data_IF_317808784023
#
_entry.id   IF_317808784023
#
_cell.length_a   1.000
_cell.length_b   1.000
_cell.length_c   1.000
_cell.angle_alpha   90.00
_cell.angle_beta   90.00
_cell.angle_gamma   90.00
#
_symmetry.space_group_name_H-M   'P 1'
#
loop_
_entity.id
_entity.type
_entity.pdbx_description
1 polymer ?
#
# COMPACT_ATOMS: atom_id res chain seq x y z
N UNK A 1 7.96 11.67 5.13
CA UNK A 1 7.70 10.49 6.05
C UNK A 1 7.57 9.19 5.95
N UNK A 2 7.79 8.49 7.29
CA UNK A 2 8.59 6.69 6.90
C UNK A 2 7.34 6.12 7.14
N UNK A 3 7.22 4.75 6.60
CA UNK A 3 6.15 4.35 6.78
C UNK A 3 5.80 3.90 8.03
N UNK A 4 7.11 3.78 9.08
CA UNK A 4 6.77 3.77 10.41
C UNK A 4 6.74 4.63 11.33
N UNK A 5 6.46 5.97 10.96
CA UNK A 5 6.07 7.16 11.37
C UNK A 5 4.97 7.31 11.36
N UNK A 6 4.16 7.15 10.00
CA UNK A 6 2.85 6.79 9.90
C UNK A 6 2.06 6.08 10.58
N UNK A 7 2.61 4.71 10.75
CA UNK A 7 2.06 3.77 11.62
C UNK A 7 1.71 4.69 13.37
N UNK A 8 3.05 5.21 13.63
CA UNK A 8 3.32 5.49 15.21
C UNK A 8 2.56 6.36 15.10
N UNK A 9 1.98 7.32 14.23
CA UNK A 9 0.99 8.34 14.52
C UNK A 9 -0.66 8.11 14.71
N UNK A 10 -0.69 7.26 13.70
CA UNK A 10 -1.95 6.43 13.62
C UNK A 10 -2.23 5.87 15.43
N UNK A 11 -1.44 4.96 15.75
CA UNK A 11 -1.16 4.10 16.44
C UNK A 11 -1.27 5.24 18.09
N UNK A 12 -1.08 6.58 17.75
CA UNK A 12 -0.94 7.28 19.25
C UNK A 12 -2.27 7.90 18.99
N UNK A 13 -3.07 7.96 18.09
CA UNK A 13 -4.13 8.64 17.82
C UNK A 13 -5.29 7.96 18.74
N UNK A 14 -6.58 8.79 19.04
CA UNK A 14 -7.70 8.41 20.22
C UNK A 14 -8.52 7.26 19.47
N UNK A 15 -8.77 7.77 18.00
CA UNK A 15 -9.18 7.07 16.99
C UNK A 15 -8.86 5.64 17.02
N UNK A 16 -7.63 5.52 16.86
CA UNK A 16 -6.71 3.96 16.82
C UNK A 16 -6.80 3.10 17.87
N UNK A 17 -7.06 3.99 19.49
CA UNK A 17 -6.86 3.48 20.70
C UNK A 17 -8.31 2.80 20.80
N UNK A 18 -9.24 3.96 20.52
CA UNK A 18 -10.69 3.22 20.38
C UNK A 18 -10.88 1.95 19.45
N UNK A 19 -10.42 2.38 18.16
CA UNK A 19 -10.68 0.69 17.99
C UNK A 19 -10.07 -0.49 17.79
N UNK A 20 -8.52 0.06 18.21
CA UNK A 20 -7.67 -1.23 19.00
C UNK A 20 -8.71 -2.40 20.50
N UNK A 21 -8.75 -1.52 21.23
CA UNK A 21 -10.16 -1.87 22.37
C UNK A 21 -11.25 -2.67 21.75
N UNK A 22 -11.76 -1.99 20.63
CA UNK A 22 -13.06 -3.25 19.82
C UNK A 22 -12.91 -4.17 19.35
N UNK A 23 -11.76 -3.91 18.75
CA UNK A 23 -11.18 -5.33 18.26
C UNK A 23 -10.03 -5.35 17.88
N UNK A 24 -9.70 -6.30 19.13
CA UNK A 24 -8.42 -6.75 19.83
C UNK A 24 -7.85 -8.13 19.12
N UNK A 25 -9.02 -8.76 18.22
CA UNK A 25 -8.27 -9.54 17.12
C UNK A 25 -8.06 -9.07 15.79
N UNK A 26 -7.82 -7.49 15.56
CA UNK A 26 -7.23 -6.61 14.47
C UNK A 26 -5.86 -7.12 14.37
N UNK A 27 -5.25 -6.97 13.11
CA UNK A 27 -3.78 -6.76 12.48
C UNK A 27 -3.67 -6.04 11.71
N UNK A 28 -2.33 -5.38 11.43
CA UNK A 28 -1.80 -4.96 10.01
C UNK A 28 -1.42 -5.34 9.26
N UNK A 29 -2.35 -5.08 7.91
CA UNK A 29 -2.30 -5.94 6.64
C UNK A 29 -2.51 -5.02 5.55
N UNK A 30 -1.95 -3.76 5.65
CA UNK A 30 -1.56 -3.21 4.13
C UNK A 30 -1.01 -1.56 4.89
N UNK A 31 -0.33 -0.87 3.93
CA UNK A 31 -0.02 0.33 4.04
C UNK A 31 0.10 0.91 2.56
N UNK A 32 -0.60 1.83 2.40
CA UNK A 32 -0.87 2.21 1.12
C UNK A 32 -0.71 3.88 1.07
N UNK A 33 -0.04 4.31 -0.46
CA UNK A 33 0.56 5.73 -0.40
C UNK A 33 -0.21 5.87 -1.79
N UNK A 34 -0.46 6.97 -1.65
CA UNK A 34 -0.28 7.84 -3.35
C UNK A 34 0.30 8.91 -3.37
N UNK A 35 1.14 9.31 -4.78
CA UNK A 35 2.51 9.69 -4.64
C UNK A 35 2.21 10.45 -6.16
N UNK A 36 2.18 11.90 -6.41
CA UNK A 36 2.29 12.94 -7.06
C UNK A 36 3.95 12.42 -8.23
N UNK A 37 3.68 12.90 -9.53
CA UNK A 37 5.20 13.34 -10.30
C UNK A 37 6.34 13.78 -9.69
N UNK A 38 5.89 14.51 -8.47
CA UNK A 38 7.19 15.21 -7.56
C UNK A 38 7.23 14.31 -6.60
N UNK A 39 7.07 13.45 -6.41
CA UNK A 39 7.09 12.07 -5.35
C UNK A 39 6.53 12.75 -3.65
N UNK A 40 5.64 13.62 -3.91
CA UNK A 40 5.05 14.28 -2.76
C UNK A 40 3.62 13.13 -2.53
N UNK A 41 3.44 12.88 -1.38
CA UNK A 41 2.73 11.61 -0.83
C UNK A 41 1.45 12.54 -0.71
N UNK A 42 0.46 12.39 -1.50
CA UNK A 42 -0.94 12.78 -1.66
C UNK A 42 -2.32 11.90 -0.70
N UNK A 43 -1.87 10.87 -0.42
CA UNK A 43 -2.50 10.45 0.34
C UNK A 43 -1.79 9.38 1.06
N UNK A 44 -2.19 8.78 2.38
CA UNK A 44 -1.22 8.14 3.45
C UNK A 44 -2.72 7.04 3.96
N UNK A 45 -2.47 5.73 3.73
CA UNK A 45 -3.19 4.66 4.12
C UNK A 45 -3.23 3.33 5.28
N UNK A 46 -3.40 3.12 6.37
CA UNK A 46 -2.66 1.92 6.71
C UNK A 46 -4.33 0.93 7.14
N UNK A 47 -3.91 -0.27 6.49
CA UNK A 47 -5.65 -0.84 6.97
C UNK A 47 -4.96 -2.27 7.91
N UNK A 48 -5.89 -2.11 8.91
CA UNK A 48 -6.08 -3.07 10.35
C UNK A 48 -7.58 -4.62 9.87
N UNK A 49 -7.05 -5.55 9.58
CA UNK A 49 -7.76 -6.57 9.43
C UNK A 49 -8.07 -6.87 10.46
N UNK A 50 -9.96 -7.19 10.68
CA UNK A 50 -10.84 -7.41 11.50
C UNK A 50 -10.96 -8.92 11.80
N UNK A 51 -10.25 -9.49 11.98
CA UNK A 51 -10.54 -11.48 12.17
C UNK A 51 -12.08 -11.80 12.24
N UNK A 52 -12.02 -11.09 12.80
CA UNK A 52 -13.93 -11.67 13.82
C UNK A 52 -15.06 -10.99 12.97
N UNK A 53 -14.76 -9.96 11.83
CA UNK A 53 -16.00 -9.53 11.03
C UNK A 53 -15.69 -9.83 9.35
N UNK A 54 -14.39 -10.42 9.38
CA UNK A 54 -13.92 -10.15 7.52
C UNK A 54 -14.40 -8.66 7.25
N UNK A 55 -13.64 -7.91 7.75
CA UNK A 55 -13.49 -6.19 7.21
C UNK A 55 -12.17 -5.97 7.46
N UNK A 56 -11.68 -4.57 6.74
CA UNK A 56 -10.85 -3.78 7.18
C UNK A 56 -11.14 -2.75 7.47
N UNK A 57 -10.46 -2.15 8.82
CA UNK A 57 -10.67 -0.63 8.74
C UNK A 57 -9.17 -0.08 8.46
N UNK A 58 -9.87 1.07 7.12
CA UNK A 58 -8.60 2.04 7.05
C UNK A 58 -8.71 3.11 7.98
N UNK A 59 -7.70 3.75 7.97
CA UNK A 59 -7.36 5.08 8.72
C UNK A 59 -6.35 5.53 7.54
N UNK A 60 -6.86 6.78 6.98
CA UNK A 60 -6.54 7.71 5.97
C UNK A 60 -5.46 8.93 6.35
N UNK A 61 -5.14 9.15 6.10
CA UNK A 61 -4.25 10.77 6.27
C UNK A 61 -4.53 11.58 4.76
N UNK A 62 -5.17 12.32 4.73
CA UNK A 62 -5.31 12.97 3.54
C UNK A 62 -3.92 14.57 3.57
N UNK A 63 -3.69 15.36 2.47
CA UNK A 63 -3.25 16.06 2.54
C UNK A 63 -3.28 17.56 3.65
N UNK A 64 -4.10 17.02 4.52
CA UNK A 64 -4.80 18.07 5.41
C UNK A 64 -4.43 17.58 6.49
N UNK A 65 -3.53 16.36 6.48
CA UNK A 65 -3.54 15.62 7.94
C UNK A 65 -4.79 15.28 8.71
N UNK A 66 -5.51 15.58 7.90
CA UNK A 66 -6.99 14.62 8.54
C UNK A 66 -7.29 13.46 8.57
N UNK A 67 -7.51 12.92 10.11
CA UNK A 67 -7.23 11.38 9.99
C UNK A 67 -8.93 10.92 9.98
N UNK A 68 -9.36 9.94 9.05
CA UNK A 68 -10.54 9.56 8.78
C UNK A 68 -10.21 7.91 8.88
N UNK A 69 -11.27 7.39 9.38
CA UNK A 69 -11.59 6.04 9.77
C UNK A 69 -13.03 5.99 8.54
N UNK A 70 -12.54 4.38 8.29
CA UNK A 70 -13.32 3.83 6.81
C UNK A 70 -13.42 2.23 7.19
N UNK A 71 -14.75 1.97 7.49
CA UNK A 71 -14.60 0.08 7.77
C UNK A 71 -15.38 -0.06 6.32
N UNK A 72 -14.53 -1.36 5.32
CA UNK A 72 -14.85 -1.54 4.38
C UNK A 72 -15.12 -3.19 4.07
N UNK A 73 -15.42 -3.69 3.31
CA UNK A 73 -15.93 -5.09 2.72
C UNK A 73 -14.53 -5.34 2.55
N UNK A 74 -14.34 -6.70 2.07
CA UNK A 74 -13.13 -7.41 1.25
C UNK A 74 -14.09 -7.60 -0.01
N UNK A 75 -13.60 -7.13 -1.16
CA UNK A 75 -14.29 -7.57 -2.22
C UNK A 75 -14.57 -8.97 -2.76
N UNK A 76 -13.80 -9.90 -2.45
CA UNK A 76 -13.97 -11.52 -1.69
C UNK A 76 -14.10 -11.47 -0.67
N UNK A 77 -15.42 -11.90 -0.46
CA UNK A 77 -15.99 -12.70 0.95
C UNK A 77 -15.79 -13.44 1.07
N UNK A 78 -15.14 -14.64 0.53
CA UNK A 78 -14.87 -15.70 0.51
C UNK A 78 -13.29 -15.92 0.97
N UNK A 79 -12.94 -14.75 0.99
CA UNK A 79 -11.77 -15.07 1.29
C UNK A 79 -11.08 -15.47 2.93
N UNK A 80 -10.30 -16.82 3.01
CA UNK A 80 -9.96 -16.84 4.24
C UNK A 80 -8.67 -15.85 4.63
N UNK A 81 -8.50 -14.73 5.04
CA UNK A 81 -7.18 -13.95 5.75
C UNK A 81 -7.27 -14.58 7.08
N UNK A 82 -6.10 -14.99 6.99
CA UNK A 82 -5.32 -15.50 8.52
C UNK A 82 -4.10 -14.33 8.53
N UNK A 83 -4.38 -14.26 9.75
CA UNK A 83 -3.23 -13.48 10.74
C UNK A 83 -1.42 -13.69 10.33
N UNK A 84 -1.47 -15.25 10.56
CA UNK A 84 -0.07 -15.65 9.67
C UNK A 84 0.36 -15.41 8.92
N UNK A 85 -0.16 -14.97 7.71
CA UNK A 85 -0.47 -15.29 6.33
C UNK A 85 -0.16 -13.28 5.54
N UNK A 86 -0.64 -12.75 6.34
CA UNK A 86 -1.16 -11.14 6.20
C UNK A 86 -0.71 -10.25 6.64
N UNK A 87 -0.21 -10.51 8.16
CA UNK A 87 0.04 -9.72 8.92
C UNK A 87 1.37 -9.34 8.69
N UNK A 88 1.79 -7.76 8.45
CA UNK A 88 2.78 -7.39 8.58
C UNK A 88 3.54 -6.73 9.87
N UNK A 89 4.97 -7.69 9.62
CA UNK A 89 5.91 -7.25 11.12
C UNK A 89 6.13 -5.46 10.94
N UNK A 90 5.92 -4.46 11.33
CA UNK A 90 6.89 -3.37 11.33
C UNK A 90 8.16 -3.54 10.95
N UNK A 91 8.97 -4.48 12.16
CA UNK A 91 10.35 -4.86 12.09
C UNK A 91 10.75 -5.28 10.79
N UNK A 92 10.54 -5.72 10.07
CA UNK A 92 10.70 -6.30 8.64
C UNK A 92 10.55 -5.52 7.64
N UNK A 93 10.59 -4.42 7.85
CA UNK A 93 10.17 -3.19 6.76
C UNK A 93 11.53 -2.36 7.13
N UNK A 94 12.78 -2.67 6.34
CA UNK A 94 13.62 -1.84 6.67
C UNK A 94 13.71 -0.47 5.06
N UNK A 95 13.39 -0.59 4.42
CA UNK A 95 13.58 0.32 3.09
C UNK A 95 12.03 1.05 3.32
N UNK A 96 12.40 2.37 3.22
CA UNK A 96 11.59 3.63 2.88
C UNK A 96 11.36 4.08 2.07
N UNK A 97 10.67 5.13 1.70
CA UNK A 97 10.08 5.30 0.66
C UNK A 97 11.24 6.28 -0.05
N UNK A 98 12.06 6.55 0.44
CA UNK A 98 13.43 7.50 -0.45
C UNK A 98 14.15 6.48 -0.80
N UNK A 99 13.88 5.02 -0.92
CA UNK A 99 15.17 4.09 -1.03
C UNK A 99 13.70 3.36 -2.80
N UNK A 100 12.72 3.51 -2.19
CA UNK A 100 11.57 3.45 -3.28
C UNK A 100 11.37 4.31 -4.62
N UNK A 101 11.84 5.47 -4.05
CA UNK A 101 11.97 6.57 -5.13
C UNK A 101 13.62 6.15 -6.09
N UNK A 102 14.41 6.25 -5.78
CA UNK A 102 15.64 5.78 -6.22
C UNK A 102 15.24 4.28 -6.88
N UNK A 103 14.44 3.41 -6.80
CA UNK A 103 13.84 2.61 -7.49
C UNK A 103 13.48 2.84 -8.36
N UNK A 104 12.13 3.70 -8.51
CA UNK A 104 11.17 4.25 -9.30
C UNK A 104 12.51 4.99 -10.55
N UNK A 105 12.96 5.82 -9.77
CA UNK A 105 13.99 6.74 -11.15
C UNK A 105 14.62 6.17 -11.87
N UNK A 106 15.28 4.92 -11.17
CA UNK A 106 16.53 4.10 -12.05
C UNK A 106 15.31 3.51 -12.86
N UNK A 107 14.26 2.66 -13.18
CA UNK A 107 12.97 2.45 -13.59
C UNK A 107 12.47 3.03 -15.19
N UNK A 108 12.43 4.17 -14.69
CA UNK A 108 11.81 5.26 -15.35
C UNK A 108 12.36 5.64 -16.33
N UNK A 109 12.59 5.96 -17.36
CA UNK A 109 13.95 6.60 -18.33
C UNK A 109 13.28 8.03 -18.55
N UNK A 110 11.82 8.10 -18.70
CA UNK A 110 11.53 9.84 -18.76
C UNK A 110 10.81 10.12 -17.47
N UNK A 111 11.35 10.77 -16.23
CA UNK A 111 10.45 10.95 -15.04
C UNK A 111 9.29 11.56 -15.60
N UNK A 112 9.40 12.65 -16.08
CA UNK A 112 8.52 13.88 -17.19
C UNK A 112 6.93 12.83 -17.47
N UNK A 113 6.98 11.70 -18.20
CA UNK A 113 6.10 10.55 -18.02
C UNK A 113 5.52 10.30 -16.92
N UNK A 114 6.14 10.16 -15.93
CA UNK A 114 5.90 9.93 -14.55
C UNK A 114 4.23 10.94 -14.14
N UNK A 115 3.27 10.04 -14.13
CA UNK A 115 1.69 10.58 -13.25
C UNK A 115 1.73 10.63 -12.03
N UNK A 116 1.61 9.40 -11.33
CA UNK A 116 1.35 9.36 -10.11
C UNK A 116 1.99 7.79 -9.86
N UNK A 117 2.73 7.75 -8.71
CA UNK A 117 2.69 6.16 -8.00
C UNK A 117 1.73 5.83 -6.82
N UNK A 118 1.36 4.45 -7.19
CA UNK A 118 0.67 3.99 -6.19
C UNK A 118 1.60 3.01 -5.22
N UNK A 119 1.85 2.96 -4.21
CA UNK A 119 2.65 2.58 -3.35
C UNK A 119 1.62 1.16 -2.22
N UNK A 120 1.83 0.14 -2.29
CA UNK A 120 1.52 -0.90 -1.58
C UNK A 120 2.18 -1.79 -0.83
N UNK A 121 2.21 -1.66 0.87
CA UNK A 121 3.10 -2.27 1.57
C UNK A 121 1.73 -3.66 1.93
N UNK A 122 2.36 -4.58 1.70
CA UNK A 122 1.99 -6.02 1.82
C UNK A 122 2.45 -7.33 2.27
N UNK A 123 1.60 -7.95 2.63
CA UNK A 123 2.39 -9.19 2.86
C UNK A 123 1.93 -10.42 1.67
N UNK A 124 2.77 -10.86 1.07
CA UNK A 124 2.83 -11.61 -0.20
C UNK A 124 3.72 -13.05 -0.31
N UNK A 125 2.75 -14.33 -0.03
CA UNK A 125 4.16 -15.55 -0.26
C UNK A 125 4.65 -15.29 1.06
N UNK A 126 3.95 -14.93 2.83
CA UNK A 126 5.15 -14.92 3.17
C UNK A 126 6.05 -13.93 3.87
N UNK A 127 6.27 -13.20 2.27
CA UNK A 127 7.04 -12.13 2.23
C UNK A 127 6.46 -10.54 2.39
N UNK A 128 7.14 -9.52 2.83
CA UNK A 128 6.67 -8.13 3.15
C UNK A 128 7.36 -7.35 2.17
N UNK A 129 6.40 -6.61 1.03
CA UNK A 129 6.88 -6.63 -0.15
C UNK A 129 5.78 -5.11 -0.23
N UNK A 130 6.53 -4.09 -0.93
CA UNK A 130 6.16 -2.74 -1.46
C UNK A 130 5.88 -3.26 -3.10
N UNK A 131 4.92 -3.07 -3.51
CA UNK A 131 4.30 -3.19 -4.30
C UNK A 131 3.90 -1.53 -5.23
N UNK A 132 4.39 -1.08 -6.07
CA UNK A 132 4.78 -0.18 -6.70
C UNK A 132 3.95 0.04 -7.94
N UNK A 133 2.90 0.60 -8.35
CA UNK A 133 2.45 1.10 -9.59
C UNK A 133 2.27 2.52 -10.21
N UNK A 134 3.63 2.07 -11.12
CA UNK A 134 3.91 3.69 -11.87
C UNK A 134 2.93 3.82 -12.87
N UNK A 135 2.33 4.67 -12.46
CA UNK A 135 1.21 5.54 -13.95
C UNK A 135 2.24 6.04 -14.45
N UNK A 136 1.98 6.19 -16.35
CA UNK A 136 2.64 7.04 -17.07
C UNK A 136 1.95 7.69 -17.65
N UNK A 137 2.08 9.09 -18.21
CA UNK A 137 0.96 9.52 -19.42
C UNK A 137 0.69 8.99 -20.38
N UNK A 138 1.46 7.83 -21.21
CA UNK A 138 1.52 7.31 -22.34
C UNK A 138 0.54 6.19 -22.30
N UNK A 139 -0.15 6.51 -21.27
CA UNK A 139 -1.18 5.00 -20.53
C UNK A 139 -0.58 3.85 -20.56
N UNK A 140 0.67 3.99 -20.35
CA UNK A 140 1.94 2.63 -20.14
C UNK A 140 2.06 2.76 -18.32
N UNK A 141 1.34 1.56 -17.61
CA UNK A 141 1.61 1.11 -16.19
C UNK A 141 3.11 0.04 -16.14
N UNK A 142 3.72 0.52 -15.22
CA UNK A 142 5.30 -0.13 -14.87
C UNK A 142 4.57 -0.31 -13.23
N UNK A 143 5.10 -1.75 -13.46
CA UNK A 143 4.40 -2.53 -11.66
C UNK A 143 5.93 -2.69 -11.16
N UNK A 144 6.67 -2.83 -10.21
CA UNK A 144 7.63 -2.91 -9.40
C UNK A 144 7.28 -3.76 -8.07
N UNK A 145 7.77 -4.77 -7.74
CA UNK A 145 7.83 -5.48 -6.53
C UNK A 145 9.06 -5.57 -5.89
N UNK A 146 9.13 -5.09 -4.82
CA UNK A 146 10.36 -4.84 -3.98
C UNK A 146 10.38 -5.59 -2.29
N UNK A 147 11.21 -6.12 -2.34
CA UNK A 147 10.99 -7.11 -0.54
C UNK A 147 11.50 -5.78 -0.36
N UNK A 148 10.42 -5.60 1.22
CA UNK A 148 10.57 -4.43 2.21
C UNK A 148 11.39 -4.42 3.17
N UNK A 149 12.49 -5.78 3.27
CA UNK A 149 13.65 -5.81 3.80
C UNK A 149 14.74 -5.70 3.60
N UNK A 150 15.25 -6.22 2.36
CA UNK A 150 16.45 -5.98 1.29
C UNK A 150 16.59 -4.78 0.57
N UNK A 151 15.03 -4.84 -0.40
CA UNK A 151 15.13 -3.75 -1.48
C UNK A 151 15.30 -4.40 -2.41
N UNK A 152 15.55 -5.72 -2.31
CA UNK A 152 15.98 -6.62 -3.70
C UNK A 152 14.56 -6.15 -4.97
N UNK A 153 14.47 -5.48 -5.66
CA UNK A 153 13.37 -6.05 -6.66
C UNK A 153 13.57 -7.14 -6.91
N UNK A 154 11.83 -8.02 -7.00
CA UNK A 154 11.93 -9.42 -6.86
C UNK A 154 10.89 -9.09 -8.52
N UNK A 155 10.30 -8.56 -8.82
CA UNK A 155 9.41 -8.63 -10.04
C UNK A 155 9.36 -7.17 -10.63
N UNK A 156 9.36 -6.89 -12.03
CA UNK A 156 9.30 -5.63 -12.70
C UNK A 156 8.25 -6.11 -13.74
N UNK A 157 7.25 -5.27 -14.51
CA UNK A 157 6.44 -5.61 -15.34
C UNK A 157 6.04 -4.16 -15.74
N UNK A 158 6.01 -4.37 -17.38
CA UNK A 158 5.15 -3.13 -17.98
C UNK A 158 3.97 -3.91 -19.12
N UNK A 159 2.75 -2.95 -18.96
CA UNK A 159 1.78 -2.87 -19.46
C UNK A 159 1.46 -1.75 -20.14
N UNK A 160 0.09 -2.27 -21.18
CA UNK A 160 -0.51 -0.46 -21.64
C UNK A 160 -1.88 -0.92 -21.00
N UNK A 161 -2.41 -0.05 -20.49
CA UNK A 161 -3.99 0.29 -19.61
C UNK A 161 -4.84 -0.56 -20.92
N UNK A 162 -4.77 -0.84 -22.20
CA UNK A 162 -5.54 -1.77 -23.32
C UNK A 162 -5.24 -3.07 -23.00
N UNK A 163 -4.28 -3.50 -22.07
CA UNK A 163 -3.93 -4.62 -21.69
C UNK A 163 -4.62 -5.10 -20.19
N UNK A 164 -5.70 -4.25 -19.36
CA UNK A 164 -6.09 -4.50 -18.49
C UNK A 164 -7.59 -4.16 -18.97
N UNK A 165 -7.86 -3.95 -19.72
CA UNK A 165 -9.52 -3.40 -20.06
C UNK A 165 -10.06 -4.71 -20.85
N UNK A 166 -10.59 -5.86 -20.52
CA UNK A 166 -11.56 -6.80 -20.74
C UNK A 166 -12.71 -5.78 -21.43
N UNK A 167 -12.82 -5.79 -23.00
CA UNK A 167 -13.95 -5.66 -23.40
C UNK A 167 -15.13 -6.83 -23.11
N UNK A 168 -16.00 -6.93 -22.57
CA UNK A 168 -17.20 -7.74 -22.26
C UNK A 168 -17.88 -7.63 -23.85
N UNK A 169 -17.86 -8.21 -24.23
CA UNK A 169 -18.82 -8.31 -25.48
C UNK A 169 -19.87 -9.07 -25.20
N UNK A 170 -20.65 -8.06 -25.10
CA UNK A 170 -22.20 -8.65 -25.00
C UNK A 170 -22.40 -9.24 -26.14
#
# INVERSE_FOLDING_TARGET
MSFKQLLKEIESSKEYKQFNKQYPDSFLSSAFFIVNKNFEIEMRQVDFFITSENKIMSFILDQTDCLQQKLGELYNKDAKITKKENEIDPKEVSIEFKELQKSIKEKIKYLDDLNKVIVVLHKKDKKTIWSLTCMLTSLKITSLSIDAKSGKLLEEKSANISDYIKVDKG
#
